data_IF_838433127095
#
_entry.id   IF_838433127095
#
_cell.length_a   1.000
_cell.length_b   1.000
_cell.length_c   1.000
_cell.angle_alpha   90.00
_cell.angle_beta   90.00
_cell.angle_gamma   90.00
#
_symmetry.space_group_name_H-M   'P 1'
#
loop_
_entity.id
_entity.type
_entity.pdbx_description
1 polymer ?
#
# COMPACT_ATOMS: atom_id res chain seq x y z
N UNK A 1 37.82 -20.62 -58.15
CA UNK A 1 38.11 -19.56 -57.86
C UNK A 1 39.41 -18.58 -58.06
N UNK A 2 39.35 -18.02 -59.16
CA UNK A 2 40.53 -16.84 -59.67
C UNK A 2 40.47 -15.31 -59.12
N UNK A 3 40.96 -14.92 -58.38
CA UNK A 3 41.32 -13.46 -58.25
C UNK A 3 42.04 -12.74 -58.66
N UNK A 4 41.77 -11.96 -60.12
CA UNK A 4 42.93 -11.09 -60.71
C UNK A 4 43.15 -9.44 -59.99
N UNK A 5 42.42 -9.09 -59.13
CA UNK A 5 42.86 -7.90 -58.14
C UNK A 5 41.29 -6.88 -58.40
N UNK A 6 41.06 -6.99 -59.44
CA UNK A 6 40.21 -5.72 -59.93
C UNK A 6 38.61 -6.73 -60.46
N UNK A 7 38.65 -8.24 -60.19
CA UNK A 7 37.52 -9.03 -60.59
C UNK A 7 37.78 -10.47 -59.98
N UNK A 8 36.63 -11.26 -59.91
CA UNK A 8 36.41 -12.70 -59.02
C UNK A 8 36.00 -13.29 -60.14
N UNK A 9 36.49 -14.60 -60.67
CA UNK A 9 35.77 -15.60 -61.55
C UNK A 9 35.61 -16.79 -61.26
N UNK A 10 34.34 -17.22 -61.21
CA UNK A 10 33.73 -18.41 -60.93
C UNK A 10 33.69 -19.35 -61.68
N UNK A 11 33.72 -20.78 -61.74
CA UNK A 11 33.78 -21.41 -62.97
C UNK A 11 32.22 -22.00 -62.39
N UNK A 12 31.51 -21.98 -64.28
CA UNK A 12 29.71 -21.98 -64.04
C UNK A 12 29.61 -23.44 -65.41
N UNK A 13 28.58 -24.45 -65.06
CA UNK A 13 28.47 -25.16 -65.96
C UNK A 13 28.36 -25.19 -67.41
N UNK A 14 28.19 -23.37 -67.94
CA UNK A 14 28.00 -22.96 -68.97
C UNK A 14 29.35 -22.33 -69.79
N UNK A 15 30.46 -22.36 -68.55
CA UNK A 15 31.79 -21.33 -68.66
C UNK A 15 31.85 -20.82 -67.45
N UNK A 16 33.13 -19.67 -68.01
CA UNK A 16 33.21 -18.63 -66.32
C UNK A 16 32.80 -17.19 -66.52
N UNK A 17 32.01 -17.42 -65.18
CA UNK A 17 31.66 -16.14 -64.71
C UNK A 17 32.52 -14.89 -64.40
N UNK A 18 32.37 -13.73 -64.96
CA UNK A 18 33.35 -12.93 -64.16
C UNK A 18 32.46 -11.63 -63.37
N UNK A 19 32.72 -10.85 -62.16
CA UNK A 19 32.21 -10.76 -60.95
C UNK A 19 33.23 -9.69 -60.95
N UNK A 20 32.69 -8.13 -61.43
CA UNK A 20 33.88 -6.77 -61.48
C UNK A 20 33.64 -7.08 -59.92
N UNK A 21 34.37 -6.43 -59.03
CA UNK A 21 34.76 -6.21 -57.38
C UNK A 21 33.85 -4.41 -57.51
N UNK A 22 33.71 -3.77 -58.43
CA UNK A 22 33.37 -2.59 -58.72
C UNK A 22 32.11 -2.28 -58.98
N UNK A 23 31.41 -3.64 -58.87
CA UNK A 23 29.88 -4.18 -59.13
C UNK A 23 29.43 -4.06 -57.37
N UNK A 24 29.30 -2.88 -56.81
CA UNK A 24 28.19 -2.67 -55.62
C UNK A 24 27.15 -3.48 -55.81
N UNK A 25 27.11 -4.80 -55.87
CA UNK A 25 25.69 -5.77 -56.18
C UNK A 25 25.00 -4.97 -55.46
N UNK A 26 23.94 -4.34 -55.90
CA UNK A 26 22.47 -3.13 -55.75
C UNK A 26 23.05 -2.97 -54.61
N UNK A 27 22.94 -1.37 -54.03
CA UNK A 27 23.64 -0.58 -53.28
C UNK A 27 22.84 -1.12 -51.70
N UNK A 28 23.74 -2.11 -51.02
CA UNK A 28 23.10 -3.03 -50.04
C UNK A 28 22.19 -2.21 -48.76
N UNK A 29 21.21 -1.83 -49.25
CA UNK A 29 20.23 -1.12 -48.62
C UNK A 29 19.85 -1.27 -46.54
N UNK A 30 20.83 -0.82 -46.41
CA UNK A 30 19.92 -1.03 -44.49
C UNK A 30 18.75 -1.20 -44.55
N UNK A 31 18.81 -2.82 -43.75
CA UNK A 31 17.88 -3.75 -43.40
C UNK A 31 16.54 -2.73 -42.31
N UNK A 32 15.32 -2.87 -43.27
CA UNK A 32 14.04 -1.48 -42.34
C UNK A 32 13.61 -2.66 -41.66
N UNK A 33 13.87 -2.99 -40.09
CA UNK A 33 13.00 -3.67 -39.19
C UNK A 33 11.71 -3.42 -38.91
N UNK A 34 10.79 -4.07 -39.16
CA UNK A 34 8.75 -4.34 -39.27
C UNK A 34 8.75 -4.66 -37.71
N UNK A 35 7.97 -3.87 -37.13
CA UNK A 35 7.23 -5.22 -35.66
C UNK A 35 5.56 -5.17 -36.28
N UNK A 36 5.14 -6.31 -36.28
CA UNK A 36 4.39 -7.21 -37.31
C UNK A 36 2.96 -7.20 -36.06
N UNK A 37 3.65 -7.36 -35.01
CA UNK A 37 2.22 -7.75 -34.25
C UNK A 37 2.53 -7.30 -32.37
N UNK A 38 1.66 -6.77 -31.58
CA UNK A 38 1.71 -7.36 -30.52
C UNK A 38 0.70 -7.91 -30.26
N UNK A 39 1.04 -9.01 -29.32
CA UNK A 39 0.26 -10.30 -28.72
C UNK A 39 0.27 -10.39 -27.14
N UNK A 40 -0.88 -10.03 -26.59
CA UNK A 40 -1.32 -10.23 -25.17
C UNK A 40 -1.76 -11.71 -25.23
N UNK A 41 -2.44 -11.62 -23.93
CA UNK A 41 -3.25 -12.79 -23.53
C UNK A 41 -4.32 -12.77 -23.68
N UNK A 42 -4.70 -11.95 -24.08
CA UNK A 42 -6.43 -11.16 -24.40
C UNK A 42 -6.30 -11.15 -25.98
N UNK A 43 -5.44 -10.67 -26.88
CA UNK A 43 -6.06 -9.82 -27.72
C UNK A 43 -4.66 -9.99 -28.76
N UNK A 44 -4.84 -10.40 -30.28
CA UNK A 44 -3.82 -10.24 -31.05
C UNK A 44 -3.79 -8.98 -32.41
N UNK A 45 -3.05 -8.12 -31.79
CA UNK A 45 -3.22 -6.98 -32.25
C UNK A 45 -2.20 -6.70 -33.68
N UNK A 46 -2.75 -6.55 -34.76
CA UNK A 46 -1.48 -6.27 -35.60
C UNK A 46 -1.48 -4.92 -36.34
N UNK A 47 0.01 -4.41 -36.21
CA UNK A 47 0.06 -2.99 -35.90
C UNK A 47 -0.06 -2.51 -37.68
N UNK A 48 0.09 -3.24 -38.47
CA UNK A 48 -1.12 -2.99 -39.63
C UNK A 48 -2.17 -1.97 -39.23
N UNK A 49 -3.17 -2.51 -38.79
CA UNK A 49 -4.70 -2.23 -38.35
C UNK A 49 -4.41 -1.04 -36.81
N UNK A 50 -3.48 -0.67 -36.06
CA UNK A 50 -3.54 -0.09 -34.99
C UNK A 50 -2.57 1.11 -35.09
N UNK A 51 -3.32 2.13 -35.15
CA UNK A 51 -2.17 3.39 -35.20
C UNK A 51 -1.44 3.61 -34.00
N UNK A 52 -0.69 4.72 -34.25
CA UNK A 52 0.79 5.23 -33.54
C UNK A 52 1.01 4.65 -31.58
N UNK A 53 -0.44 4.64 -31.03
CA UNK A 53 -0.23 4.40 -29.80
C UNK A 53 -2.00 3.72 -28.82
N UNK A 54 -1.50 1.86 -29.80
CA UNK A 54 -2.74 1.38 -28.25
C UNK A 54 -2.79 1.49 -26.92
N UNK A 55 -4.02 1.75 -26.79
CA UNK A 55 -4.21 1.10 -25.46
C UNK A 55 -4.41 0.00 -24.96
N UNK A 56 -3.47 -0.67 -24.22
CA UNK A 56 -3.80 -1.99 -23.57
C UNK A 56 -4.93 -1.96 -23.05
N UNK A 57 -5.65 -3.08 -22.77
CA UNK A 57 -6.67 -3.21 -21.55
C UNK A 57 -6.23 -3.50 -20.19
N UNK A 58 -6.43 -3.48 -18.97
CA UNK A 58 -5.95 -3.37 -17.64
C UNK A 58 -5.20 -4.42 -17.31
N UNK A 59 -5.92 -5.65 -17.85
CA UNK A 59 -5.03 -7.16 -17.73
C UNK A 59 -4.27 -7.42 -18.39
N UNK A 60 -4.11 -6.70 -19.93
CA UNK A 60 -2.89 -7.17 -20.24
C UNK A 60 -1.71 -6.38 -19.99
N UNK A 61 -0.80 -6.88 -19.25
CA UNK A 61 0.25 -6.89 -18.69
C UNK A 61 1.55 -7.86 -19.39
N UNK A 62 1.44 -8.85 -20.24
CA UNK A 62 2.16 -9.73 -20.65
C UNK A 62 2.01 -9.35 -21.89
N UNK A 63 3.14 -8.79 -22.75
CA UNK A 63 3.09 -8.58 -24.21
C UNK A 63 4.35 -9.36 -24.82
N UNK A 64 3.92 -9.41 -26.12
CA UNK A 64 4.88 -10.35 -26.82
C UNK A 64 4.92 -9.42 -28.13
N UNK A 65 5.96 -8.98 -28.51
CA UNK A 65 6.09 -7.97 -29.72
C UNK A 65 6.65 -8.62 -30.49
N UNK A 66 6.07 -9.43 -31.72
CA UNK A 66 6.97 -10.19 -33.28
C UNK A 66 6.90 -8.91 -34.26
N UNK A 67 8.49 -9.68 -34.68
CA UNK A 67 9.08 -8.20 -35.25
C UNK A 67 9.93 -9.29 -36.58
N UNK A 68 10.14 -8.19 -37.75
CA UNK A 68 10.75 -9.05 -38.76
C UNK A 68 11.69 -8.00 -39.39
N UNK A 69 12.38 -8.57 -40.51
CA UNK A 69 13.18 -7.74 -41.22
C UNK A 69 13.44 -8.55 -42.57
N UNK A 70 13.30 -7.68 -43.86
CA UNK A 70 13.30 -8.39 -44.88
C UNK A 70 14.55 -8.37 -45.45
N UNK A 71 15.49 -9.55 -45.81
CA UNK A 71 16.71 -9.61 -46.87
C UNK A 71 16.02 -10.74 -47.98
N UNK A 72 16.46 -10.36 -49.09
CA UNK A 72 16.67 -11.07 -49.82
C UNK A 72 17.39 -11.91 -50.33
N UNK A 73 18.15 -11.44 -49.67
CA UNK A 73 19.87 -12.44 -50.29
C UNK A 73 20.26 -13.44 -49.16
N UNK A 74 20.16 -12.89 -47.59
CA UNK A 74 20.41 -13.95 -46.59
C UNK A 74 19.57 -13.34 -45.71
N UNK A 75 18.71 -14.27 -45.74
CA UNK A 75 17.37 -13.78 -44.49
C UNK A 75 17.82 -14.83 -43.41
N UNK A 76 18.65 -15.83 -42.95
CA UNK A 76 19.31 -16.32 -41.52
C UNK A 76 20.40 -15.50 -41.07
N UNK A 77 20.89 -14.62 -41.71
CA UNK A 77 21.84 -13.80 -41.56
C UNK A 77 21.40 -12.33 -40.50
N UNK A 78 20.34 -12.44 -40.21
CA UNK A 78 19.99 -10.87 -39.87
C UNK A 78 19.92 -11.29 -38.30
N UNK A 79 20.77 -10.28 -37.79
CA UNK A 79 20.75 -9.96 -36.42
C UNK A 79 20.00 -8.91 -35.56
N UNK A 80 18.78 -8.97 -35.01
CA UNK A 80 17.89 -7.96 -34.16
C UNK A 80 18.55 -7.55 -32.82
N UNK A 81 18.05 -6.50 -32.28
CA UNK A 81 18.60 -6.25 -31.12
C UNK A 81 17.45 -4.96 -30.56
N UNK A 82 16.99 -5.25 -29.30
CA UNK A 82 15.21 -4.05 -29.18
C UNK A 82 15.70 -3.54 -27.77
N UNK A 83 15.10 -2.64 -27.53
CA UNK A 83 14.89 -2.19 -26.21
C UNK A 83 13.53 -1.93 -25.95
N UNK A 84 13.05 -1.87 -24.55
CA UNK A 84 11.43 -1.02 -24.10
C UNK A 84 11.76 0.08 -23.41
N UNK A 85 11.85 1.32 -23.64
CA UNK A 85 12.37 2.56 -23.16
C UNK A 85 11.19 2.97 -22.04
N UNK A 86 11.61 3.10 -20.91
CA UNK A 86 10.77 3.17 -19.53
C UNK A 86 10.56 1.73 -18.45
N UNK A 87 11.37 0.58 -19.46
CA UNK A 87 11.64 -0.65 -18.62
C UNK A 87 13.58 -1.21 -18.33
N UNK A 88 14.12 -1.14 -19.96
CA UNK A 88 14.92 -1.68 -19.99
C UNK A 88 16.13 -0.36 -19.82
N UNK A 89 17.38 -0.61 -19.69
CA UNK A 89 18.05 0.01 -19.05
C UNK A 89 19.07 0.29 -20.35
N UNK A 90 19.54 -0.95 -21.15
CA UNK A 90 20.07 -1.27 -22.23
C UNK A 90 20.06 -1.75 -23.28
N UNK A 91 20.25 -2.08 -24.34
CA UNK A 91 19.94 -2.38 -25.97
C UNK A 91 19.77 -4.63 -25.52
N UNK A 92 18.63 -5.17 -25.73
CA UNK A 92 18.82 -6.86 -25.73
C UNK A 92 19.15 -7.40 -27.00
N UNK A 93 19.88 -7.87 -27.50
CA UNK A 93 20.40 -8.78 -28.27
C UNK A 93 19.80 -10.30 -28.35
N UNK A 94 18.64 -9.72 -29.51
CA UNK A 94 17.60 -11.21 -29.96
C UNK A 94 18.29 -11.73 -30.86
N UNK A 95 19.73 -11.72 -31.68
CA UNK A 95 20.39 -12.61 -32.35
C UNK A 95 19.22 -12.63 -33.39
N UNK A 96 18.93 -13.78 -34.12
CA UNK A 96 18.17 -14.33 -34.86
C UNK A 96 16.33 -14.41 -34.44
N UNK A 97 16.19 -14.26 -33.25
CA UNK A 97 14.76 -14.30 -32.54
C UNK A 97 14.00 -13.33 -33.20
N UNK A 98 12.80 -13.43 -33.69
CA UNK A 98 11.85 -12.94 -33.53
C UNK A 98 10.67 -12.23 -33.11
N UNK A 99 10.75 -12.28 -32.32
CA UNK A 99 9.78 -11.85 -31.21
C UNK A 99 10.60 -11.56 -29.20
N UNK A 100 10.30 -10.67 -28.92
CA UNK A 100 10.29 -10.02 -27.78
C UNK A 100 9.05 -10.11 -26.64
N UNK A 101 9.17 -10.90 -25.66
CA UNK A 101 8.18 -11.09 -24.31
C UNK A 101 8.65 -10.58 -23.05
N UNK A 102 7.46 -9.41 -22.70
CA UNK A 102 7.58 -8.68 -21.50
C UNK A 102 6.58 -9.02 -20.82
N UNK A 103 6.64 -9.18 -19.23
CA UNK A 103 5.96 -10.38 -18.56
C UNK A 103 5.89 -9.16 -17.49
N UNK A 104 4.44 -8.75 -16.80
CA UNK A 104 4.43 -7.93 -15.83
C UNK A 104 4.67 -6.82 -15.59
N UNK A 105 3.92 -6.35 -16.78
CA UNK A 105 4.14 -4.77 -17.41
C UNK A 105 3.67 -3.61 -16.28
N UNK A 106 4.86 -2.68 -15.50
CA UNK A 106 4.07 -1.64 -14.81
C UNK A 106 3.49 -0.78 -16.12
N UNK A 107 2.43 -0.12 -14.96
CA UNK A 107 1.61 0.68 -15.91
C UNK A 107 2.46 2.02 -16.18
N UNK A 108 2.08 2.53 -17.47
CA UNK A 108 2.87 3.33 -18.08
C UNK A 108 2.90 3.69 -19.49
N UNK A 109 3.42 4.72 -20.12
CA UNK A 109 4.03 4.88 -21.37
C UNK A 109 4.93 4.12 -21.96
N UNK A 110 5.51 2.88 -22.54
CA UNK A 110 6.20 2.27 -23.55
C UNK A 110 6.64 2.67 -24.48
N UNK A 111 7.94 2.83 -25.04
CA UNK A 111 8.68 3.00 -26.93
C UNK A 111 9.56 1.71 -27.25
N UNK A 112 9.05 1.38 -27.39
CA UNK A 112 9.41 -0.15 -28.11
C UNK A 112 10.38 0.43 -29.18
N UNK A 113 11.57 0.16 -29.35
CA UNK A 113 12.66 0.19 -30.18
C UNK A 113 13.43 -1.10 -30.63
N UNK A 114 13.47 -0.99 -32.17
CA UNK A 114 13.83 -2.41 -32.74
C UNK A 114 14.91 -1.80 -33.93
N UNK A 115 16.09 -2.58 -33.56
CA UNK A 115 17.31 -2.29 -34.84
C UNK A 115 17.37 -3.62 -35.33
N UNK A 116 17.68 -3.63 -36.87
CA UNK A 116 17.93 -5.01 -37.39
C UNK A 116 19.55 -4.68 -38.32
N UNK A 117 19.94 -5.63 -38.29
CA UNK A 117 21.68 -5.52 -38.70
C UNK A 117 21.89 -6.61 -39.68
N UNK A 118 22.74 -7.33 -40.67
CA UNK A 118 23.14 -8.43 -41.15
C UNK A 118 24.66 -8.54 -40.36
N UNK A 119 24.51 -9.94 -40.11
CA UNK A 119 25.72 -10.43 -39.19
C UNK A 119 26.88 -10.04 -40.19
N UNK A 120 27.56 -9.48 -39.05
CA UNK A 120 29.34 -8.25 -39.93
C UNK A 120 29.14 -7.22 -39.74
N UNK A 121 27.85 -6.57 -39.76
CA UNK A 121 28.01 -5.19 -39.73
C UNK A 121 27.75 -4.36 -38.49
N UNK A 122 28.02 -3.47 -38.65
CA UNK A 122 27.75 -2.59 -37.68
C UNK A 122 26.84 -1.65 -37.17
N UNK A 123 26.34 -1.98 -35.68
CA UNK A 123 24.79 -1.49 -35.26
C UNK A 123 24.94 -0.19 -35.27
N UNK A 124 25.62 0.99 -35.48
CA UNK A 124 25.69 2.47 -36.07
C UNK A 124 24.73 3.02 -37.06
N UNK A 125 25.01 1.69 -38.22
CA UNK A 125 24.63 1.74 -39.66
C UNK A 125 23.13 1.15 -39.45
N UNK A 126 22.82 0.79 -38.58
CA UNK A 126 21.37 -0.26 -38.36
C UNK A 126 20.31 1.08 -38.37
N UNK A 127 19.36 0.52 -39.01
CA UNK A 127 18.18 1.17 -38.98
C UNK A 127 17.25 0.64 -38.00
N UNK A 128 16.17 1.85 -37.17
CA UNK A 128 15.57 1.65 -36.24
C UNK A 128 13.93 1.50 -36.11
N UNK A 129 13.38 1.20 -36.25
CA UNK A 129 12.01 1.06 -35.95
C UNK A 129 11.46 1.25 -34.61
N UNK A 130 10.31 1.98 -34.51
CA UNK A 130 10.24 2.51 -33.59
C UNK A 130 8.13 1.79 -33.19
N UNK A 131 7.82 1.73 -31.92
CA UNK A 131 6.27 1.56 -31.60
C UNK A 131 6.38 1.50 -30.20
N UNK A 132 4.87 2.62 -29.78
CA UNK A 132 4.90 3.19 -28.55
C UNK A 132 3.04 2.43 -28.44
N UNK A 133 3.15 2.44 -27.24
CA UNK A 133 2.12 1.50 -26.43
C UNK A 133 1.65 2.30 -25.03
N UNK A 134 0.71 1.85 -24.23
CA UNK A 134 0.50 1.90 -23.18
C UNK A 134 -0.53 1.10 -22.30
N UNK A 135 0.18 0.99 -21.01
CA UNK A 135 -0.40 0.39 -20.56
C UNK A 135 -0.96 0.66 -18.99
N UNK A 136 -2.35 0.79 -18.85
CA UNK A 136 -3.08 1.43 -18.04
C UNK A 136 -2.57 1.01 -16.79
N UNK A 137 -3.22 2.10 -15.70
CA UNK A 137 -3.21 1.28 -14.16
C UNK A 137 -4.42 1.01 -13.71
N UNK A 138 -4.27 0.37 -12.81
CA UNK A 138 -5.35 -0.37 -12.23
C UNK A 138 -6.00 0.46 -11.39
N UNK A 139 -7.28 -0.11 -10.73
CA UNK A 139 -7.74 0.86 -10.12
C UNK A 139 -7.39 1.02 -8.60
N UNK A 140 -7.03 -0.17 -7.90
CA UNK A 140 -6.12 -0.43 -6.85
C UNK A 140 -4.85 0.42 -6.46
N UNK A 141 -4.03 0.36 -7.70
CA UNK A 141 -2.82 1.25 -7.70
C UNK A 141 -3.04 2.55 -8.26
N UNK A 142 -4.53 3.40 -8.11
CA UNK A 142 -4.80 4.42 -8.06
C UNK A 142 -4.48 5.27 -6.50
N UNK A 143 -3.78 6.17 -6.65
CA UNK A 143 -3.78 7.12 -5.44
C UNK A 143 -5.43 7.36 -4.80
N UNK A 144 -6.28 7.29 -5.05
CA UNK A 144 -7.74 7.47 -4.60
C UNK A 144 -7.98 6.36 -3.89
N UNK A 145 -7.98 4.94 -4.24
CA UNK A 145 -7.88 3.94 -3.91
C UNK A 145 -7.40 3.89 -2.57
N UNK A 146 -6.01 4.38 -2.45
CA UNK A 146 -4.78 4.18 -1.17
C UNK A 146 -5.74 5.39 -0.32
N UNK A 147 -5.89 6.31 -0.67
CA UNK A 147 -6.98 7.42 0.11
C UNK A 147 -7.94 6.93 0.99
N UNK A 148 -8.80 5.70 0.03
CA UNK A 148 -10.07 5.16 0.40
C UNK A 148 -9.73 4.25 1.79
N UNK A 149 -8.38 3.69 1.76
CA UNK A 149 -8.39 2.30 2.06
C UNK A 149 -7.88 3.54 3.45
N UNK A 150 -7.11 4.31 3.54
CA UNK A 150 -6.77 4.60 4.75
C UNK A 150 -8.06 5.79 5.21
N UNK A 151 -8.78 6.39 4.57
CA UNK A 151 -10.06 7.19 5.29
C UNK A 151 -10.48 5.76 6.06
N UNK A 152 -10.87 4.76 5.34
CA UNK A 152 -11.81 3.40 6.23
C UNK A 152 -11.01 3.30 7.09
N UNK A 153 -9.19 2.90 7.23
CA UNK A 153 -8.86 2.56 8.89
C UNK A 153 -9.18 3.76 9.70
N UNK A 154 -9.10 5.14 9.47
CA UNK A 154 -9.16 6.24 10.31
C UNK A 154 -10.60 6.42 10.96
N UNK A 155 -11.42 5.93 10.01
CA UNK A 155 -13.35 6.15 10.71
C UNK A 155 -13.12 4.80 11.26
N UNK A 156 -12.62 3.68 11.02
CA UNK A 156 -13.21 2.19 11.65
C UNK A 156 -12.38 2.77 13.09
N UNK A 157 -11.43 3.26 13.37
CA UNK A 157 -10.29 3.68 14.76
C UNK A 157 -11.37 4.44 15.15
N UNK A 158 -11.59 5.73 14.81
CA UNK A 158 -12.71 6.51 15.31
C UNK A 158 -13.91 6.24 15.74
N UNK A 159 -14.67 5.08 14.99
CA UNK A 159 -15.66 3.80 15.78
C UNK A 159 -15.15 3.59 16.71
N UNK A 160 -14.44 2.69 16.75
CA UNK A 160 -13.73 2.04 18.00
C UNK A 160 -13.58 2.47 19.10
N UNK A 161 -12.59 3.87 18.91
CA UNK A 161 -12.72 4.76 20.11
C UNK A 161 -14.09 5.49 20.89
N UNK A 162 -14.27 5.21 19.47
CA UNK A 162 -16.13 6.24 20.06
C UNK A 162 -17.00 4.92 21.23
N UNK A 163 -16.79 4.17 20.61
CA UNK A 163 -17.63 2.88 21.62
C UNK A 163 -16.68 2.98 23.17
N UNK A 164 -15.72 2.64 23.11
CA UNK A 164 -14.97 2.60 23.63
C UNK A 164 -14.99 3.86 25.11
N UNK A 165 -15.17 4.77 24.50
CA UNK A 165 -15.50 6.04 25.53
C UNK A 165 -16.72 6.06 26.31
N UNK A 166 -17.76 5.75 25.26
CA UNK A 166 -19.09 5.18 25.70
C UNK A 166 -19.31 4.24 26.84
N UNK A 167 -18.89 3.34 26.90
CA UNK A 167 -18.89 2.28 27.58
C UNK A 167 -17.87 2.88 28.99
N UNK A 168 -16.89 3.79 28.93
CA UNK A 168 -15.88 4.15 30.18
C UNK A 168 -17.06 5.13 30.57
N UNK A 169 -18.08 6.06 30.23
CA UNK A 169 -18.40 6.86 30.76
C UNK A 169 -20.09 6.34 31.54
N UNK A 170 -20.69 5.06 30.92
CA UNK A 170 -21.70 4.22 30.85
C UNK A 170 -21.16 3.69 32.71
N UNK A 171 -19.82 3.27 32.73
CA UNK A 171 -19.41 2.53 34.01
C UNK A 171 -19.01 3.40 35.43
N UNK A 172 -18.82 4.68 34.97
CA UNK A 172 -18.71 5.84 35.35
C UNK A 172 -19.63 6.16 36.51
N UNK A 173 -20.72 6.39 35.78
CA UNK A 173 -21.98 6.62 36.19
C UNK A 173 -22.64 5.92 36.79
N UNK A 174 -22.70 4.38 36.29
CA UNK A 174 -23.12 3.24 37.19
C UNK A 174 -22.53 3.32 38.77
N UNK A 175 -20.71 3.74 39.09
CA UNK A 175 -20.41 3.80 39.96
C UNK A 175 -20.28 5.05 40.89
N UNK A 176 -21.07 5.71 40.28
CA UNK A 176 -21.35 7.36 40.73
C UNK A 176 -23.22 6.95 41.79
N UNK A 177 -24.13 6.01 41.20
CA UNK A 177 -25.15 5.47 41.49
C UNK A 177 -24.97 4.43 42.40
N UNK A 178 -24.11 4.06 42.41
CA UNK A 178 -23.78 2.99 43.38
C UNK A 178 -22.91 3.45 44.69
N UNK A 179 -22.41 4.56 44.93
CA UNK A 179 -21.33 5.38 45.99
C UNK A 179 -22.71 6.10 46.56
N UNK A 180 -23.79 6.65 45.89
CA UNK A 180 -24.62 7.46 46.24
C UNK A 180 -25.74 6.98 47.01
N UNK A 181 -25.62 5.69 46.49
CA UNK A 181 -26.72 4.77 47.42
C UNK A 181 -26.17 4.39 48.29
N UNK A 182 -24.95 3.57 48.36
CA UNK A 182 -24.29 3.22 49.90
C UNK A 182 -23.83 4.45 50.61
N UNK A 183 -23.85 5.85 50.23
CA UNK A 183 -23.31 6.81 51.19
C UNK A 183 -24.94 7.28 51.78
N UNK A 184 -26.02 6.73 51.50
CA UNK A 184 -27.60 7.23 51.85
C UNK A 184 -27.61 6.00 52.90
N UNK A 185 -27.15 4.86 52.57
CA UNK A 185 -27.01 3.76 53.60
C UNK A 185 -26.81 3.96 54.64
N UNK A 186 -25.50 4.23 54.83
CA UNK A 186 -24.77 4.31 55.23
C UNK A 186 -25.12 5.70 56.44
N UNK A 187 -25.07 6.75 55.90
CA UNK A 187 -26.05 7.84 56.57
C UNK A 187 -27.20 7.41 57.57
N UNK A 188 -28.31 6.58 56.82
CA UNK A 188 -29.55 6.03 57.65
C UNK A 188 -28.77 4.91 59.10
N UNK A 189 -28.23 4.13 58.64
CA UNK A 189 -27.31 3.35 59.67
C UNK A 189 -27.02 3.91 60.99
N UNK A 190 -26.27 4.86 60.36
CA UNK A 190 -25.27 5.84 61.53
C UNK A 190 -26.04 6.53 62.45
N UNK A 191 -27.63 7.10 61.66
CA UNK A 191 -28.64 7.65 62.27
C UNK A 191 -29.36 7.22 63.33
N UNK A 192 -29.93 5.49 62.71
CA UNK A 192 -30.26 4.87 63.62
C UNK A 192 -29.21 3.91 64.94
N UNK A 193 -28.19 4.08 64.59
CA UNK A 193 -26.90 3.70 65.62
C UNK A 193 -26.89 4.81 67.00
N UNK A 194 -26.50 5.86 66.02
CA UNK A 194 -27.27 7.56 67.08
C UNK A 194 -28.03 7.61 67.92
N UNK A 195 -29.43 6.99 67.69
CA UNK A 195 -31.21 6.95 68.00
C UNK A 195 -30.72 6.48 69.13
N UNK A 196 -30.25 4.62 69.07
CA UNK A 196 -30.50 3.62 69.76
C UNK A 196 -29.42 3.94 71.00
N UNK A 197 -28.31 4.37 70.82
CA UNK A 197 -27.19 4.63 71.57
C UNK A 197 -27.68 6.44 72.82
N UNK A 198 -28.31 7.03 72.09
CA UNK A 198 -28.75 8.46 72.62
C UNK A 198 -30.17 7.62 73.95
N UNK A 199 -30.38 6.43 73.44
CA UNK A 199 -31.80 5.86 73.85
C UNK A 199 -31.47 5.07 75.52
N UNK A 200 -29.89 4.49 74.93
CA UNK A 200 -29.24 3.67 76.14
C UNK A 200 -28.63 4.76 76.80
N UNK A 201 -27.99 5.76 76.85
CA UNK A 201 -28.04 6.49 77.72
C UNK A 201 -28.71 7.22 78.57
N UNK A 202 -29.81 7.37 78.11
CA UNK A 202 -31.05 8.09 79.17
C UNK A 202 -31.00 6.80 79.70
N UNK A 203 -31.58 5.58 79.44
CA UNK A 203 -32.05 4.93 80.41
C UNK A 203 -31.31 4.20 81.53
N UNK A 204 -29.93 4.27 80.74
CA UNK A 204 -28.59 4.19 81.97
C UNK A 204 -28.26 5.39 83.06
N UNK A 205 -28.53 6.13 82.64
CA UNK A 205 -28.58 7.92 83.14
C UNK A 205 -29.97 7.69 84.48
N UNK A 206 -30.64 6.82 84.38
CA UNK A 206 -31.94 7.13 85.49
C UNK A 206 -32.55 5.84 85.98
N UNK A 207 -32.33 6.07 87.31
CA UNK A 207 -32.51 4.59 88.24
C UNK A 207 -34.01 4.32 88.03
N UNK A 208 -34.46 2.78 87.60
CA UNK A 208 -35.77 2.64 86.92
C UNK A 208 -36.75 2.25 88.13
N UNK A 209 -36.08 2.26 89.75
CA UNK A 209 -37.07 2.31 91.03
C UNK A 209 -37.62 3.73 91.52
N UNK A 210 -36.25 4.81 91.19
CA UNK A 210 -36.62 6.10 91.92
C UNK A 210 -36.62 7.34 91.12
N UNK A 211 -36.96 6.82 89.95
CA UNK A 211 -36.85 7.76 88.93
C UNK A 211 -35.85 8.92 88.86
N UNK A 212 -34.75 8.59 89.73
CA UNK A 212 -33.24 9.94 90.22
C UNK A 212 -32.62 9.78 88.94
N UNK A 213 -31.70 10.36 88.83
CA UNK A 213 -30.72 10.56 88.35
C UNK A 213 -29.39 9.46 88.73
N UNK A 214 -29.07 8.22 87.73
CA UNK A 214 -28.30 7.43 88.40
C UNK A 214 -26.73 8.37 88.56
N UNK A 215 -26.14 7.10 89.73
CA UNK A 215 -25.23 7.01 90.65
C UNK A 215 -23.97 7.48 89.69
N UNK A 216 -23.76 6.93 88.95
CA UNK A 216 -23.16 7.06 87.14
C UNK A 216 -23.10 8.36 86.69
N UNK A 217 -24.70 8.91 86.13
CA UNK A 217 -24.50 10.15 85.68
C UNK A 217 -23.94 10.91 86.69
N UNK A 218 -24.02 10.54 88.22
CA UNK A 218 -23.53 11.81 89.09
C UNK A 218 -21.73 12.10 88.64
N UNK A 219 -21.24 10.86 88.32
CA UNK A 219 -19.90 10.61 88.79
C UNK A 219 -19.16 10.93 86.82
N UNK A 220 -20.08 10.84 86.19
CA UNK A 220 -19.66 11.22 84.44
C UNK A 220 -20.06 12.97 84.58
N UNK A 221 -20.69 13.27 85.31
CA UNK A 221 -21.00 14.98 85.16
C UNK A 221 -20.36 15.96 86.29
N UNK A 222 -20.25 15.19 87.41
CA UNK A 222 -19.75 15.91 88.45
C UNK A 222 -18.16 16.58 88.10
N UNK A 223 -16.93 15.82 86.96
CA UNK A 223 -15.93 16.80 86.77
C UNK A 223 -16.05 17.42 86.05
N UNK A 224 -16.92 17.53 84.97
CA UNK A 224 -17.47 18.30 83.87
C UNK A 224 -18.18 19.99 84.33
N UNK A 225 -18.90 19.94 85.70
CA UNK A 225 -19.48 20.85 86.23
C UNK A 225 -17.85 21.77 87.03
N UNK A 226 -17.17 20.96 87.47
CA UNK A 226 -16.17 21.69 88.36
C UNK A 226 -14.84 22.09 87.53
N UNK A 227 -14.46 21.59 86.04
CA UNK A 227 -14.08 22.17 85.35
C UNK A 227 -14.33 23.51 84.70
N UNK A 228 -16.08 24.03 84.76
CA UNK A 228 -17.03 24.57 84.43
C UNK A 228 -17.20 25.75 85.32
N UNK A 229 -17.45 25.65 86.15
CA UNK A 229 -16.89 26.46 87.88
C UNK A 229 -15.90 26.65 88.02
N UNK A 230 -14.67 26.11 87.91
CA UNK A 230 -13.11 26.45 87.83
C UNK A 230 -12.89 27.86 86.66
N UNK A 231 -13.28 27.42 85.42
CA UNK A 231 -12.99 28.27 84.47
C UNK A 231 -13.65 29.54 84.50
N UNK A 232 -15.04 29.65 84.92
CA UNK A 232 -16.31 31.02 85.52
C UNK A 232 -15.45 31.62 87.14
N UNK A 233 -14.77 30.81 87.67
CA UNK A 233 -14.41 31.87 88.77
C UNK A 233 -12.90 31.99 88.59
N UNK A 234 -12.31 32.21 87.64
CA UNK A 234 -11.08 32.84 87.08
C UNK A 234 -11.23 34.14 86.38
N UNK A 235 -12.76 34.60 86.26
CA UNK A 235 -12.88 36.02 85.32
C UNK A 235 -13.76 37.07 86.70
N UNK A 236 -13.04 37.24 87.48
CA UNK A 236 -13.77 37.98 88.56
C UNK A 236 -12.08 38.75 89.00
#
# INVERSE_FOLDING_TARGET
VADTGNSIWYPSLQGVVEIPKSVELFGVQALKPRIESLITPLRHLSTATLGNKPELQIDERDVTLKYTAIDYYAPSSIEFRYRLSGLDSDWRYANTRREAIYTNLPPGSFLFQLEAKRRGEDWQKARRTEYSFVVPRRFDETIYFRLLITSSFILLFYLVFWVFRAQEKRKQLALESLVTERTVELREANDKLNQVNSQLKLVSHSDELTGLRSRRFLFDQLPKDIEHFQRNSQSL
#
